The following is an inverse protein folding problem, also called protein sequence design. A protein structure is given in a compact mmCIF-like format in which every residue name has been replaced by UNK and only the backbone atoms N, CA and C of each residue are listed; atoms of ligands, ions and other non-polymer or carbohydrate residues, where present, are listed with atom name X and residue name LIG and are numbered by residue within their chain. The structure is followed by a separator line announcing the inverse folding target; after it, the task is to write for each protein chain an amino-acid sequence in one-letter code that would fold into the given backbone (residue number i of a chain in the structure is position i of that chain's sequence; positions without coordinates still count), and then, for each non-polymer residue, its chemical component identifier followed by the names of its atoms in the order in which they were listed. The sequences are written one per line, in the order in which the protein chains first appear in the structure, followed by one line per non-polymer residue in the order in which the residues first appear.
data_IF_968773901173
#
_entry.id   IF_968773901173
#
_cell.length_a   1.000
_cell.length_b   1.000
_cell.length_c   1.000
_cell.angle_alpha   90.00
_cell.angle_beta   90.00
_cell.angle_gamma   90.00
#
_symmetry.space_group_name_H-M   'P 1'
#
loop_
_entity.id
_entity.type
_entity.pdbx_description
1 polymer ?
#
# COMPACT_ATOMS: atom_id res chain seq x y z
N UNK A 1 -2.60 20.43 -10.78
CA UNK A 1 -3.11 19.12 -10.88
C UNK A 1 -2.80 18.49 -10.19
N UNK A 2 -3.51 18.06 -9.35
CA UNK A 2 -3.67 16.92 -7.96
C UNK A 2 -3.77 15.61 -8.14
N UNK A 3 -2.58 15.39 -8.45
CA UNK A 3 -2.64 13.63 -8.39
C UNK A 3 -3.13 12.96 -6.88
N UNK A 4 -4.18 12.80 -7.39
CA UNK A 4 -4.43 11.81 -5.82
C UNK A 4 -3.91 10.50 -6.02
N UNK A 5 -2.76 10.47 -4.76
CA UNK A 5 -1.90 9.23 -4.60
C UNK A 5 -3.45 8.26 -4.09
N UNK A 6 -3.27 7.28 -4.96
CA UNK A 6 -4.66 5.95 -4.43
C UNK A 6 -3.79 5.02 -4.00
N UNK A 7 -3.52 4.88 -2.78
CA UNK A 7 -3.04 4.02 -2.06
C UNK A 7 -3.88 2.73 -2.15
N UNK A 8 -3.21 1.87 -3.27
CA UNK A 8 -3.74 0.58 -3.17
C UNK A 8 -3.09 -0.27 -2.54
N UNK A 9 -3.68 -0.99 -1.58
CA UNK A 9 -3.33 -2.28 -0.38
C UNK A 9 -3.14 -3.60 -1.58
N UNK A 10 -1.96 -4.10 -1.60
CA UNK A 10 -1.75 -5.42 -1.96
C UNK A 10 -2.00 -6.62 -0.44
N UNK A 11 -3.28 -7.02 -0.97
CA UNK A 11 -3.33 -8.14 0.13
C UNK A 11 -2.06 -9.42 0.38
N UNK A 12 -1.79 -9.61 0.72
CA UNK A 12 -0.59 -10.90 0.50
C UNK A 12 -0.66 -11.80 1.49
N UNK A 13 -2.21 -12.29 1.30
CA UNK A 13 -2.63 -13.24 2.18
C UNK A 13 -3.48 -14.39 1.12
N UNK A 14 -2.67 -15.75 1.78
CA UNK A 14 -3.68 -16.87 1.02
C UNK A 14 -5.31 -16.72 1.36
N UNK A 15 -5.93 -16.05 1.20
CA UNK A 15 -7.08 -16.07 1.28
C UNK A 15 -7.85 -16.01 -0.01
N UNK A 16 -8.16 -17.49 -0.62
CA UNK A 16 -9.10 -18.27 -1.65
C UNK A 16 -9.76 -17.25 -2.47
N UNK A 17 -8.81 -16.65 -3.65
CA UNK A 17 -9.40 -15.71 -4.29
C UNK A 17 -7.99 -14.93 -5.21
N UNK A 18 -7.19 -15.64 -5.28
CA UNK A 18 -5.60 -14.75 -6.55
C UNK A 18 -4.94 -13.65 -5.67
N UNK A 19 -3.61 -14.05 -5.89
CA UNK A 19 -3.00 -12.83 -5.99
C UNK A 19 -2.96 -12.10 -6.84
N UNK A 20 -3.18 -10.88 -6.49
CA UNK A 20 -3.51 -9.40 -7.19
C UNK A 20 -2.39 -9.46 -8.13
N UNK A 21 -1.26 -9.18 -8.03
CA UNK A 21 0.37 -9.01 -8.24
C UNK A 21 0.97 -9.29 -7.89
N UNK A 22 1.93 -10.22 -8.12
CA UNK A 22 3.18 -10.94 -8.21
C UNK A 22 4.19 -10.16 -7.44
N UNK A 23 4.95 -10.63 -6.41
CA UNK A 23 6.07 -9.85 -5.46
C UNK A 23 6.78 -9.41 -6.53
N UNK A 24 7.50 -10.64 -7.83
CA UNK A 24 8.53 -10.06 -8.36
C UNK A 24 8.22 -8.89 -9.02
N UNK A 25 6.67 -8.19 -9.40
CA UNK A 25 6.77 -7.34 -10.60
C UNK A 25 6.57 -6.38 -9.15
N UNK A 26 6.31 -6.07 -8.41
CA UNK A 26 6.34 -5.09 -6.95
C UNK A 26 7.37 -5.15 -6.34
N UNK A 27 8.29 -5.41 -6.61
CA UNK A 27 9.98 -5.29 -6.74
C UNK A 27 10.67 -4.45 -7.66
N UNK A 28 10.17 -5.29 -9.05
CA UNK A 28 10.63 -4.21 -10.57
C UNK A 28 9.67 -3.41 -10.19
N UNK A 29 8.44 -2.75 -10.01
CA UNK A 29 8.16 -1.44 -10.02
C UNK A 29 8.79 -0.54 -9.02
N UNK A 30 8.70 -0.72 -7.66
CA UNK A 30 9.59 -0.58 -6.83
C UNK A 30 10.59 0.09 -6.92
N UNK A 31 11.37 -0.46 -8.18
CA UNK A 31 13.32 0.37 -8.01
C UNK A 31 12.61 1.91 -9.04
N UNK A 32 11.43 1.54 -9.59
CA UNK A 32 11.23 3.03 -10.58
C UNK A 32 10.10 3.94 -9.92
N UNK A 33 9.75 3.67 -8.45
CA UNK A 33 8.73 4.33 -8.17
C UNK A 33 9.11 5.55 -7.14
N UNK A 34 9.64 6.51 -7.49
CA UNK A 34 10.37 7.66 -6.79
C UNK A 34 9.52 7.46 -5.47
N UNK A 35 8.41 7.52 -5.38
CA UNK A 35 7.57 7.77 -4.12
C UNK A 35 7.93 6.61 -3.18
N UNK A 36 7.61 5.57 -3.58
CA UNK A 36 8.06 4.38 -3.29
C UNK A 36 9.27 4.23 -2.74
N UNK A 37 10.17 4.56 -3.48
CA UNK A 37 12.17 4.79 -2.87
C UNK A 37 11.97 5.22 -1.79
N UNK A 38 11.53 6.61 -1.91
CA UNK A 38 11.34 7.47 -0.99
C UNK A 38 10.66 6.84 0.07
N UNK A 39 9.56 6.25 0.44
CA UNK A 39 8.94 5.63 1.49
C UNK A 39 9.35 4.62 1.84
N UNK A 40 10.30 3.74 1.03
CA UNK A 40 11.31 2.94 2.17
C UNK A 40 12.50 3.08 2.58
N UNK A 41 13.01 4.34 1.89
CA UNK A 41 14.33 5.33 3.07
C UNK A 41 13.68 5.31 3.85
N UNK A 42 12.43 5.93 3.89
CA UNK A 42 11.74 6.74 5.16
C UNK A 42 11.66 5.41 6.55
N UNK A 43 10.74 4.04 5.87
CA UNK A 43 10.72 2.94 7.14
C UNK A 43 11.90 2.62 7.06
N UNK A 44 12.40 1.98 6.47
CA UNK A 44 14.05 2.00 6.61
C UNK A 44 14.80 2.30 7.80
N UNK A 45 14.85 3.54 7.84
CA UNK A 45 15.62 4.50 8.51
C UNK A 45 14.76 4.77 9.95
N UNK A 46 13.33 4.26 9.80
CA UNK A 46 12.48 5.06 11.00
C UNK A 46 12.50 6.54 10.73
N UNK A 47 12.68 7.56 9.99
CA UNK A 47 13.07 8.65 10.03
C UNK A 47 11.78 9.60 9.64
N UNK A 48 10.92 9.24 10.70
CA UNK A 48 9.67 9.98 10.47
C UNK A 48 9.55 11.62 11.73
N UNK A 49 9.34 12.31 10.98
CA UNK A 49 8.98 13.53 11.76
C UNK A 49 7.60 13.10 12.60
N UNK A 50 7.40 14.47 13.64
CA UNK A 50 7.19 14.41 14.55
C UNK A 50 5.41 14.69 14.14
N UNK A 51 5.89 15.55 13.27
CA UNK A 51 3.80 16.13 12.64
C UNK A 51 4.13 15.75 11.37
N UNK A 52 2.76 15.34 10.80
CA UNK A 52 2.47 14.93 9.25
C UNK A 52 2.87 16.07 8.44
N UNK A 53 2.56 17.43 8.64
CA UNK A 53 2.15 18.61 8.29
C UNK A 53 4.14 18.96 7.75
N UNK A 54 5.26 18.54 8.81
CA UNK A 54 6.37 18.71 8.34
C UNK A 54 7.09 17.45 7.38
N UNK A 55 6.51 16.49 6.89
CA UNK A 55 6.82 15.38 6.04
C UNK A 55 6.42 15.91 4.70
N UNK A 56 7.37 15.30 3.83
CA UNK A 56 7.07 15.63 2.49
C UNK A 56 5.19 14.51 1.73
N UNK A 57 4.65 15.56 1.24
CA UNK A 57 3.30 15.06 0.70
C UNK A 57 2.88 13.30 0.12
N UNK A 58 4.24 13.10 -0.55
CA UNK A 58 3.59 11.46 -0.96
C UNK A 58 4.08 10.43 0.45
N UNK A 59 4.17 11.61 1.76
CA UNK A 59 5.13 10.58 3.28
C UNK A 59 3.48 10.42 3.50
N UNK A 60 2.46 11.93 3.12
CA UNK A 60 1.37 11.73 3.84
C UNK A 60 0.00 11.01 4.20
N UNK A 61 -0.12 9.77 3.45
CA UNK A 61 -0.84 9.23 3.29
C UNK A 61 -0.48 7.64 4.33
N UNK A 62 0.61 7.51 5.03
CA UNK A 62 1.42 6.51 5.22
C UNK A 62 1.46 7.06 6.68
N UNK A 63 1.65 8.18 7.08
CA UNK A 63 2.39 8.72 8.83
C UNK A 63 1.32 8.07 9.59
N UNK A 64 0.02 7.62 9.43
CA UNK A 64 -0.60 7.36 10.62
C UNK A 64 -0.45 6.10 10.48
N UNK A 65 -0.09 5.07 9.77
CA UNK A 65 0.54 3.81 9.88
C UNK A 65 1.85 3.16 9.99
N UNK A 66 2.22 4.32 10.29
CA UNK A 66 4.28 4.41 9.91
C UNK A 66 4.46 2.91 11.22
N UNK A 67 4.24 3.24 12.37
CA UNK A 67 4.35 2.55 13.46
C UNK A 67 4.42 0.91 13.17
N UNK A 68 3.16 0.47 11.59
CA UNK A 68 2.87 -0.81 11.40
C UNK A 68 3.54 -1.35 9.91
N UNK A 69 4.69 -0.09 9.19
CA UNK A 69 5.16 -0.29 8.20
C UNK A 69 6.41 -1.01 8.66
N UNK A 70 7.02 -1.83 8.09
CA UNK A 70 8.04 -2.22 7.69
C UNK A 70 8.82 -3.09 6.23
N UNK A 71 9.90 -2.63 6.29
CA UNK A 71 10.67 -3.43 4.88
C UNK A 71 11.42 -4.50 5.06
N UNK A 72 10.88 -5.62 3.87
CA UNK A 72 11.54 -7.17 3.74
C UNK A 72 11.82 -6.63 2.49
N UNK A 73 13.68 -6.67 1.79
CA UNK A 73 14.27 -6.40 1.26
C UNK A 73 13.59 -4.94 1.29
N UNK A 74 13.64 -4.92 -0.73
CA UNK A 74 12.56 -3.95 -1.37
C UNK A 74 11.45 -3.48 -1.31
N UNK A 75 10.74 -4.15 -0.53
CA UNK A 75 9.29 -4.29 -0.22
C UNK A 75 9.01 -3.90 0.89
N UNK A 76 7.87 -2.72 0.64
CA UNK A 76 7.64 -1.93 2.09
C UNK A 76 5.92 -3.13 2.82
N UNK A 77 6.09 -3.42 3.20
CA UNK A 77 4.94 -4.54 4.06
C UNK A 77 4.38 -3.30 5.64
N UNK A 78 3.01 -3.90 5.50
CA UNK A 78 1.79 -2.91 6.52
C UNK A 78 1.29 -3.99 7.11
N UNK A 79 1.40 -4.10 8.93
CA UNK A 79 0.64 -5.00 9.65
C UNK A 79 -0.79 -4.35 9.80
N UNK A 80 -1.72 -4.86 9.44
CA UNK A 80 -3.43 -4.88 10.38
C UNK A 80 -2.80 -5.03 11.92
N UNK A 81 -3.93 -4.26 12.44
CA UNK A 81 -4.28 -4.23 14.08
C UNK A 81 -4.86 -5.67 14.32
N UNK A 82 -5.31 -6.28 13.47
CA UNK A 82 -5.66 -7.62 13.50
C UNK A 82 -4.83 -8.62 12.84
N UNK A 83 -3.69 -8.05 13.06
CA UNK A 83 -2.08 -9.03 12.31
C UNK A 83 -1.92 -9.65 10.92
N UNK A 84 -2.72 -8.95 10.00
CA UNK A 84 -2.81 -9.37 8.88
C UNK A 84 -1.57 -8.45 7.99
N UNK A 85 -1.08 -9.17 7.07
CA UNK A 85 0.04 -8.53 6.36
C UNK A 85 -0.28 -8.20 5.20
N UNK A 86 0.49 -7.36 4.97
CA UNK A 86 -0.13 -6.12 3.57
C UNK A 86 1.16 -6.14 2.83
N UNK A 87 1.02 -5.91 1.29
CA UNK A 87 1.83 -5.48 0.60
C UNK A 87 1.63 -3.80 0.44
N UNK A 88 2.82 -3.20 0.65
CA UNK A 88 2.65 -1.55 0.35
C UNK A 88 2.50 -1.82 -1.62
N UNK A 89 1.56 -1.39 -2.27
CA UNK A 89 1.96 -1.28 -3.65
C UNK A 89 2.25 0.02 -4.27
N UNK A 90 3.91 -0.45 -5.53
CA UNK A 90 3.88 0.99 -5.97
C UNK A 90 2.88 1.60 -7.36
N UNK A 91 3.12 2.77 -7.47
CA UNK A 91 2.09 3.82 -8.10
C UNK A 91 1.56 2.76 -9.61
N UNK A 92 2.98 2.83 -10.24
CA UNK A 92 2.64 2.05 -11.53
C UNK A 92 1.46 0.93 -11.82
N UNK A 93 1.65 -0.01 -10.61
CA UNK A 93 0.96 -1.09 -10.28
C UNK A 93 -0.88 -0.97 -9.99
N UNK A 94 -0.99 0.15 -9.00
CA UNK A 94 -2.47 0.65 -8.42
C UNK A 94 -3.53 0.16 -10.07
N UNK A 95 -3.15 0.48 -11.10
CA UNK A 95 -4.27 0.51 -11.92
C UNK A 95 -4.38 -0.96 -12.21
N UNK A 96 -3.39 -1.87 -12.19
CA UNK A 96 -3.25 -3.40 -12.26
C UNK A 96 -4.14 -3.92 -11.28
N UNK A 97 -3.82 -3.42 -9.84
CA UNK A 97 -4.73 -3.98 -8.97
C UNK A 97 -5.93 -3.54 -8.95
N UNK A 98 -6.07 -1.99 -9.46
CA UNK A 98 -7.80 -1.93 -9.37
C UNK A 98 -8.16 -2.64 -10.36
N UNK A 99 -7.82 -2.51 -11.95
CA UNK A 99 -8.44 -3.57 -13.04
C UNK A 99 -8.76 -4.93 -12.82
N UNK A 100 -7.54 -5.61 -11.54
CA UNK A 100 -8.16 -6.96 -11.29
C UNK A 100 -8.80 -7.31 -10.58
N UNK A 101 -9.04 -6.45 -9.23
CA UNK A 101 -10.27 -6.20 -8.23
C UNK A 101 -11.77 -6.15 -9.07
N UNK A 102 -11.53 -5.25 -10.36
CA UNK A 102 -12.92 -5.01 -10.71
C UNK A 102 -13.34 -6.34 -11.65
N UNK A 103 -12.49 -6.92 -12.13
CA UNK A 103 -12.44 -8.32 -13.12
C UNK A 103 -13.03 -9.16 -12.46
N UNK A 104 -12.60 -9.77 -11.00
CA UNK A 104 -13.18 -10.63 -9.65
C UNK A 104 -14.51 -10.59 -9.90
N UNK A 105 -15.39 -9.74 -10.04
CA UNK A 105 -16.39 -9.70 -9.47
C UNK A 105 -16.81 -8.94 -8.26
N UNK A 106 -15.91 -8.51 -7.74
CA UNK A 106 -16.53 -8.26 -6.26
C UNK A 106 -17.15 -6.95 -6.58
N UNK A 107 -18.62 -7.19 -7.10
CA UNK A 107 -19.54 -6.26 -7.31
C UNK A 107 -20.24 -5.12 -6.53
N UNK A 108 -19.99 -3.97 -6.77
CA UNK A 108 -20.45 -2.68 -6.08
C UNK A 108 -20.86 -2.51 -4.33
N UNK A 109 -21.26 -4.06 -3.83
CA UNK A 109 -21.97 -4.31 -2.81
C UNK A 109 -20.95 -4.84 -1.60
N UNK A 110 -19.81 -5.15 -1.91
CA UNK A 110 -18.34 -5.48 -0.93
C UNK A 110 -17.43 -4.52 -1.15
N UNK A 111 -17.25 -3.52 -2.28
CA UNK A 111 -16.65 -2.68 -1.99
C UNK A 111 -16.93 -1.53 -0.61
N UNK A 112 -18.40 -1.78 -0.21
CA UNK A 112 -18.86 -0.95 1.02
C UNK A 112 -18.49 -0.99 2.04
N UNK A 113 -18.22 -2.36 2.10
CA UNK A 113 -18.18 -3.05 3.53
C UNK A 113 -16.67 -3.04 3.94
N UNK A 114 -15.71 -3.56 3.02
CA UNK A 114 -14.27 -3.07 3.80
C UNK A 114 -13.89 -2.11 3.54
N UNK A 115 -14.55 -0.99 3.10
CA UNK A 115 -14.22 0.98 2.97
C UNK A 115 -14.74 0.89 4.63
N UNK A 116 -15.79 0.38 5.23
CA UNK A 116 -15.74 0.85 6.79
C UNK A 116 -15.48 0.03 7.91
N UNK A 117 -14.56 -1.18 7.17
CA UNK A 117 -13.80 -1.63 8.42
C UNK A 117 -12.10 -0.83 8.39
N UNK A 118 -12.00 -0.09 8.13
CA UNK A 118 -10.69 0.61 7.26
C UNK A 118 -10.66 1.97 7.82
N UNK A 119 -11.94 2.21 8.98
CA UNK A 119 -11.84 3.81 9.90
C UNK A 119 -12.42 3.26 11.06
N UNK A 120 -11.90 2.22 11.71
CA UNK A 120 -11.76 2.26 13.38
C UNK A 120 -10.11 1.47 14.18
#
# INVERSE_FOLDING_TARGET
MFAAVAVATACLLEAEGGIIVDLHMVEEEACDDEDYILLHGHVAASDWTAHKDEELLPLHPYYWMRQHLSCCGDIIMYTTDEGHLHVVVPTGLLCVVLFNLHSGHQGKNSMMCQFRHSMY
#
